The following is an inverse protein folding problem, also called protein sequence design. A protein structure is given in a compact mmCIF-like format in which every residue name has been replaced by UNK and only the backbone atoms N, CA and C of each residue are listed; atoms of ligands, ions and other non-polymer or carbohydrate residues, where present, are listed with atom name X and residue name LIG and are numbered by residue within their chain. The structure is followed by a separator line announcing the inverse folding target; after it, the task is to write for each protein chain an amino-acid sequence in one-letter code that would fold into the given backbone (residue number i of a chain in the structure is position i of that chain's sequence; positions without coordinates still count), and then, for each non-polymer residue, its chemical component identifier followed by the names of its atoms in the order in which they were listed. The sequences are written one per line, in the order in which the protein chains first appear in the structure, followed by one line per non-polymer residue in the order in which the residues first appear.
data_IF_003360757674
#
_entry.id   IF_003360757674
#
_cell.length_a   1.000
_cell.length_b   1.000
_cell.length_c   1.000
_cell.angle_alpha   90.00
_cell.angle_beta   90.00
_cell.angle_gamma   90.00
#
_symmetry.space_group_name_H-M   'P 1'
#
loop_
_entity.id
_entity.type
_entity.pdbx_description
1 polymer ?
#
# COMPACT_ATOMS: atom_id res chain seq x y z
N UNK A 1 9.38 -43.23 25.85
CA UNK A 1 8.01 -42.93 26.70
C UNK A 1 7.94 -41.20 25.69
N UNK A 2 6.75 -41.21 25.57
CA UNK A 2 6.02 -39.88 24.63
C UNK A 2 5.47 -39.09 25.30
N UNK A 3 5.80 -37.98 25.76
CA UNK A 3 5.38 -36.64 26.20
C UNK A 3 4.35 -36.50 25.02
N UNK A 4 3.13 -36.46 25.82
CA UNK A 4 2.09 -35.62 24.80
C UNK A 4 1.88 -34.04 25.53
N UNK A 5 2.04 -33.12 24.87
CA UNK A 5 1.33 -31.91 25.59
C UNK A 5 0.02 -31.81 25.42
N UNK A 6 -0.47 -31.75 26.59
CA UNK A 6 -2.02 -32.04 26.58
C UNK A 6 -3.38 -30.64 26.78
N UNK A 7 -2.62 -29.37 26.20
CA UNK A 7 -2.73 -28.12 25.85
C UNK A 7 -3.52 -27.74 24.39
N UNK A 8 -3.20 -28.73 23.63
CA UNK A 8 -3.95 -28.45 22.05
C UNK A 8 -5.19 -28.99 22.16
N UNK A 9 -5.67 -29.83 23.11
CA UNK A 9 -7.00 -30.84 22.76
C UNK A 9 -8.64 -29.92 23.04
N UNK A 10 -8.59 -29.02 23.31
CA UNK A 10 -9.57 -28.17 24.17
C UNK A 10 -10.50 -27.21 23.08
N UNK A 11 -9.13 -27.26 22.34
CA UNK A 11 -9.39 -25.58 21.20
C UNK A 11 -9.90 -26.51 19.29
N UNK A 12 -9.78 -27.55 19.36
CA UNK A 12 -10.20 -28.42 17.60
C UNK A 12 -11.50 -29.35 17.66
N UNK A 13 -12.31 -29.29 18.95
CA UNK A 13 -13.30 -29.46 18.22
C UNK A 13 -14.33 -28.16 17.86
N UNK A 14 -14.16 -26.83 18.40
CA UNK A 14 -14.72 -25.71 17.77
C UNK A 14 -14.35 -25.35 16.56
N UNK A 15 -13.10 -25.69 16.27
CA UNK A 15 -12.94 -25.26 14.75
C UNK A 15 -12.68 -26.22 13.60
N UNK A 16 -13.08 -28.01 13.71
CA UNK A 16 -13.47 -28.42 13.26
C UNK A 16 -15.49 -28.69 12.83
N UNK A 17 -15.92 -28.17 13.82
CA UNK A 17 -17.40 -28.27 13.90
C UNK A 17 -17.41 -27.41 12.80
N UNK A 18 -16.71 -25.69 13.14
CA UNK A 18 -16.64 -24.64 11.69
C UNK A 18 -16.41 -24.79 10.64
N UNK A 19 -15.57 -25.99 10.35
CA UNK A 19 -15.20 -26.35 8.92
C UNK A 19 -16.38 -27.06 7.95
N UNK A 20 -16.99 -27.69 8.66
CA UNK A 20 -17.86 -28.40 8.05
C UNK A 20 -19.57 -28.16 7.76
N UNK A 21 -19.43 -26.38 8.05
CA UNK A 21 -20.82 -25.54 7.50
C UNK A 21 -19.95 -24.79 5.88
N UNK A 22 -18.42 -25.59 5.77
CA UNK A 22 -18.39 -24.83 4.21
C UNK A 22 -18.62 -25.85 3.29
N UNK A 23 -19.46 -26.52 3.02
CA UNK A 23 -19.69 -27.48 2.17
C UNK A 23 -21.79 -27.29 1.89
N UNK A 24 -22.00 -26.17 1.10
CA UNK A 24 -23.33 -26.53 0.62
C UNK A 24 -23.36 -25.04 -0.15
N UNK A 25 -23.68 -25.25 -1.73
CA UNK A 25 -23.31 -25.67 -3.25
C UNK A 25 -23.43 -24.53 -4.38
N UNK A 26 -22.71 -25.42 -5.06
CA UNK A 26 -22.99 -25.33 -6.98
C UNK A 26 -24.47 -24.53 -7.24
N UNK A 27 -24.04 -23.46 -8.23
CA UNK A 27 -23.36 -23.68 -9.93
C UNK A 27 -24.33 -22.95 -10.79
N UNK A 28 -23.78 -22.19 -11.86
CA UNK A 28 -23.90 -21.83 -13.08
C UNK A 28 -23.30 -21.86 -13.78
N UNK A 29 -23.18 -22.88 -15.30
CA UNK A 29 -22.07 -22.91 -16.22
C UNK A 29 -23.35 -22.36 -17.35
N UNK A 30 -23.12 -21.30 -17.92
CA UNK A 30 -23.05 -20.77 -19.34
C UNK A 30 -21.85 -21.18 -20.04
N UNK A 31 -22.15 -22.20 -20.74
CA UNK A 31 -21.15 -22.56 -22.04
C UNK A 31 -22.06 -21.98 -22.74
N UNK A 32 -21.41 -21.30 -24.16
CA UNK A 32 -21.68 -21.27 -25.36
C UNK A 32 -21.09 -20.75 -26.00
N UNK A 33 -20.25 -21.94 -26.76
CA UNK A 33 -19.63 -21.72 -28.11
C UNK A 33 -19.12 -21.01 -28.86
N UNK A 34 -17.44 -20.97 -29.30
CA UNK A 34 -16.76 -21.00 -30.43
C UNK A 34 -17.14 -20.59 -31.40
N UNK A 35 -17.14 -19.78 -32.38
CA UNK A 35 -16.16 -19.34 -33.46
C UNK A 35 -16.66 -18.14 -33.56
N UNK A 36 -15.73 -17.61 -34.98
CA UNK A 36 -16.05 -16.28 -35.29
C UNK A 36 -14.92 -15.21 -34.86
N UNK A 37 -14.03 -15.15 -35.98
CA UNK A 37 -13.26 -13.88 -36.27
C UNK A 37 -14.36 -12.86 -36.43
N UNK A 38 -13.48 -11.40 -35.99
CA UNK A 38 -13.64 -10.04 -36.44
C UNK A 38 -12.86 -9.71 -35.66
N UNK A 39 -11.88 -8.54 -36.56
CA UNK A 39 -10.89 -7.34 -35.57
C UNK A 39 -11.60 -6.42 -36.41
N UNK A 40 -12.37 -5.43 -36.10
CA UNK A 40 -12.45 -3.76 -36.09
C UNK A 40 -13.34 -3.23 -35.30
N UNK A 41 -12.99 -1.87 -34.71
CA UNK A 41 -12.42 -0.67 -35.31
C UNK A 41 -11.69 0.05 -34.70
N UNK A 42 -10.32 0.49 -35.04
CA UNK A 42 -10.09 1.79 -34.94
C UNK A 42 -10.65 3.00 -35.23
N UNK A 43 -10.81 4.00 -34.16
CA UNK A 43 -11.29 5.18 -34.21
C UNK A 43 -9.56 6.31 -34.73
N UNK A 44 -9.61 6.04 -35.65
CA UNK A 44 -8.42 7.11 -36.42
C UNK A 44 -9.35 8.37 -36.95
N UNK A 45 -9.21 9.67 -36.47
CA UNK A 45 -9.19 10.70 -36.94
C UNK A 45 -8.36 11.74 -36.52
N UNK A 46 -7.40 12.12 -36.70
CA UNK A 46 -6.85 13.16 -37.77
C UNK A 46 -6.88 14.57 -36.09
N UNK A 47 -5.30 14.65 -35.88
CA UNK A 47 -5.16 16.05 -35.39
C UNK A 47 -3.34 16.32 -35.36
N UNK A 48 -2.50 16.35 -36.34
CA UNK A 48 -1.15 16.83 -36.44
C UNK A 48 -1.45 18.38 -36.47
N UNK A 49 -0.25 19.12 -35.38
CA UNK A 49 0.06 19.71 -34.81
C UNK A 49 1.65 19.87 -34.20
N UNK A 50 2.37 20.10 -35.46
CA UNK A 50 3.42 21.10 -35.89
C UNK A 50 4.33 21.85 -34.53
N UNK A 51 5.66 21.28 -34.69
CA UNK A 51 6.63 21.99 -34.32
C UNK A 51 6.16 23.70 -34.63
N UNK A 52 5.75 24.51 -33.64
CA UNK A 52 5.84 26.32 -33.46
C UNK A 52 7.83 26.34 -33.44
N UNK A 53 8.10 26.54 -34.39
CA UNK A 53 8.86 27.24 -34.57
C UNK A 53 8.78 28.52 -34.37
N UNK A 54 9.12 29.25 -33.10
CA UNK A 54 8.62 30.69 -32.50
C UNK A 54 9.85 31.01 -33.70
N UNK A 55 10.13 32.17 -34.27
CA UNK A 55 10.77 32.80 -35.16
C UNK A 55 10.28 34.44 -34.43
N UNK A 56 10.90 34.63 -33.19
CA UNK A 56 10.38 36.27 -32.49
C UNK A 56 11.73 36.80 -31.65
N UNK A 57 12.53 36.93 -31.84
CA UNK A 57 13.44 38.20 -31.86
C UNK A 57 14.39 38.34 -32.33
N UNK A 58 14.43 39.50 -32.98
CA UNK A 58 16.03 40.14 -33.78
C UNK A 58 16.46 40.80 -32.69
N UNK A 59 17.00 40.98 -32.40
CA UNK A 59 18.44 42.01 -31.60
C UNK A 59 19.42 41.28 -32.01
N UNK A 60 20.01 42.45 -33.40
CA UNK A 60 21.38 42.60 -33.15
C UNK A 60 22.68 42.22 -33.03
N UNK A 61 23.55 41.57 -33.37
CA UNK A 61 25.44 41.10 -33.54
C UNK A 61 25.68 42.00 -33.17
N UNK A 62 26.79 41.86 -31.82
CA UNK A 62 28.43 42.27 -32.37
C UNK A 62 29.06 41.21 -32.15
N UNK A 63 30.34 40.69 -32.97
CA UNK A 63 31.03 39.96 -33.53
C UNK A 63 32.05 40.49 -32.64
N UNK A 64 33.74 39.89 -32.40
CA UNK A 64 34.07 39.21 -31.31
C UNK A 64 34.98 40.45 -30.35
N UNK A 65 35.11 39.82 -29.31
CA UNK A 65 36.25 40.12 -28.08
C UNK A 65 36.72 39.00 -27.02
N UNK A 66 37.69 38.39 -27.11
CA UNK A 66 38.02 37.83 -26.35
C UNK A 66 38.91 39.19 -25.64
N UNK A 67 39.32 39.11 -24.49
CA UNK A 67 40.67 38.73 -24.08
C UNK A 67 40.43 37.89 -22.49
N UNK A 68 41.22 36.95 -22.14
CA UNK A 68 42.04 36.55 -21.54
C UNK A 68 41.93 36.49 -20.26
N UNK A 69 41.98 35.17 -19.45
CA UNK A 69 42.49 35.17 -18.33
C UNK A 69 42.18 35.37 -17.11
N UNK A 70 41.34 34.56 -16.05
CA UNK A 70 42.06 34.39 -14.95
C UNK A 70 40.90 33.28 -14.21
N UNK A 71 41.20 32.09 -14.90
CA UNK A 71 40.91 30.86 -13.79
C UNK A 71 42.10 30.70 -12.21
N UNK A 72 41.04 31.32 -11.56
CA UNK A 72 41.36 30.61 -10.15
C UNK A 72 40.50 29.02 -10.13
N UNK A 73 41.14 27.66 -10.22
CA UNK A 73 40.56 26.67 -9.73
C UNK A 73 40.52 26.75 -8.16
N UNK A 74 39.36 26.64 -7.35
CA UNK A 74 39.19 25.60 -6.22
C UNK A 74 39.48 24.35 -7.03
N UNK A 75 40.46 23.86 -6.08
CA UNK A 75 40.73 22.38 -6.17
C UNK A 75 39.35 21.36 -6.07
N UNK A 76 38.92 20.59 -7.38
CA UNK A 76 37.53 19.58 -7.31
C UNK A 76 37.91 18.67 -6.70
N UNK A 77 37.46 18.46 -5.31
CA UNK A 77 37.87 17.07 -4.69
C UNK A 77 36.64 16.45 -5.58
N UNK A 78 37.25 14.86 -5.95
CA UNK A 78 36.58 13.62 -6.61
C UNK A 78 35.00 13.85 -6.12
N UNK A 79 34.15 13.47 -6.46
CA UNK A 79 32.34 13.72 -6.30
C UNK A 79 32.96 12.42 -5.31
N UNK A 80 32.66 11.99 -4.46
CA UNK A 80 32.27 11.22 -3.61
C UNK A 80 30.60 10.30 -4.31
N UNK A 81 30.39 9.80 -5.11
CA UNK A 81 29.26 9.24 -5.64
C UNK A 81 28.45 8.28 -4.09
N UNK A 82 27.93 9.17 -3.48
CA UNK A 82 27.32 8.38 -2.14
C UNK A 82 26.32 7.52 -3.08
N UNK A 83 26.10 6.21 -2.81
CA UNK A 83 25.06 5.33 -3.88
C UNK A 83 23.47 6.34 -2.85
N UNK A 84 22.37 6.31 -3.69
CA UNK A 84 21.16 6.42 -3.02
C UNK A 84 20.51 5.56 -2.04
N UNK A 85 20.76 6.11 -0.90
CA UNK A 85 20.03 5.67 0.74
C UNK A 85 18.43 4.61 -0.11
N UNK A 86 18.25 3.60 0.13
CA UNK A 86 17.45 2.54 0.18
C UNK A 86 16.02 3.34 0.76
N UNK A 87 15.31 3.91 -0.17
CA UNK A 87 13.68 4.27 0.11
C UNK A 87 13.40 3.91 1.50
N UNK A 88 13.63 5.02 2.38
CA UNK A 88 13.02 4.63 3.68
C UNK A 88 11.83 4.36 3.75
N UNK A 89 11.17 3.23 3.71
CA UNK A 89 9.60 3.57 4.35
C UNK A 89 9.28 4.41 5.56
N UNK A 90 8.37 5.14 5.39
CA UNK A 90 8.04 6.53 6.43
C UNK A 90 7.57 5.22 7.91
N UNK A 91 7.72 6.36 8.79
CA UNK A 91 7.40 6.29 9.90
C UNK A 91 6.16 5.42 10.32
N UNK A 92 5.76 4.55 11.58
CA UNK A 92 4.14 3.97 12.22
C UNK A 92 3.69 5.56 12.09
N UNK A 93 2.48 5.23 11.57
CA UNK A 93 1.22 6.42 11.16
C UNK A 93 0.21 6.31 12.77
N UNK A 94 -0.14 6.94 13.02
CA UNK A 94 -1.30 7.16 13.85
C UNK A 94 -2.83 7.83 13.42
N UNK A 95 -3.79 7.00 14.17
CA UNK A 95 -5.16 7.67 13.42
C UNK A 95 -5.33 8.39 14.37
N UNK A 96 -5.49 10.46 13.27
CA UNK A 96 -6.15 11.01 13.38
C UNK A 96 -7.19 11.33 14.94
N UNK A 97 -6.71 12.40 15.58
CA UNK A 97 -7.83 11.52 16.88
C UNK A 97 -9.18 12.80 16.32
N UNK A 98 -10.54 11.86 17.00
CA UNK A 98 -11.82 12.37 16.56
C UNK A 98 -12.24 12.80 15.02
N UNK A 99 -11.73 11.82 14.52
CA UNK A 99 -11.93 11.49 12.92
C UNK A 99 -12.66 10.31 12.58
N UNK A 100 -13.39 10.04 12.15
CA UNK A 100 -13.83 9.08 11.04
C UNK A 100 -13.10 9.22 9.53
N UNK A 101 -13.11 7.50 9.18
CA UNK A 101 -12.92 7.43 7.99
C UNK A 101 -12.34 5.65 8.07
N UNK A 102 -11.93 5.96 6.45
CA UNK A 102 -11.32 4.22 6.35
C UNK A 102 -10.26 3.84 6.67
N UNK A 103 -9.70 2.52 6.84
CA UNK A 103 -8.34 2.16 7.01
C UNK A 103 -8.52 0.80 6.52
N UNK A 104 -7.36 -0.28 6.52
CA UNK A 104 -7.30 -1.58 5.93
C UNK A 104 -6.65 -2.06 7.18
N UNK A 105 -7.64 -2.94 8.01
CA UNK A 105 -7.11 -3.91 8.96
C UNK A 105 -6.13 -4.94 8.30
N UNK A 106 -4.80 -5.05 8.90
CA UNK A 106 -4.26 -6.37 8.64
C UNK A 106 -4.53 -7.54 9.40
N UNK A 107 -4.37 -7.26 10.77
CA UNK A 107 -4.68 -8.23 11.96
C UNK A 107 -5.01 -7.63 13.26
N UNK A 108 -5.89 -8.58 13.97
CA UNK A 108 -6.53 -7.89 14.96
C UNK A 108 -5.79 -8.58 16.39
N UNK A 109 -5.04 -8.36 17.68
CA UNK A 109 -4.44 -9.27 18.61
C UNK A 109 -5.23 -8.39 19.57
N UNK A 110 -5.54 -9.87 20.30
CA UNK A 110 -5.71 -9.65 21.61
C UNK A 110 -4.93 -8.36 22.38
N UNK A 111 -5.67 -7.97 23.89
CA UNK A 111 -4.62 -6.82 24.34
C UNK A 111 -4.15 -7.42 25.62
N UNK A 112 -4.37 -8.56 25.34
CA UNK A 112 -3.72 -9.53 26.65
C UNK A 112 -1.63 -10.08 26.13
N UNK A 113 -1.89 -10.05 24.95
CA UNK A 113 -0.67 -10.48 24.16
C UNK A 113 0.53 -8.78 24.01
N UNK A 114 -0.35 -7.77 24.68
CA UNK A 114 0.21 -6.23 25.15
C UNK A 114 0.61 -5.64 23.63
N UNK A 115 0.60 -4.33 24.12
CA UNK A 115 0.82 -3.59 22.56
C UNK A 115 2.09 -3.66 21.92
N UNK A 116 3.35 -4.35 22.61
CA UNK A 116 4.51 -4.61 22.07
C UNK A 116 4.80 -5.70 20.88
N UNK A 117 3.76 -6.72 20.81
CA UNK A 117 3.40 -7.97 20.17
C UNK A 117 2.66 -7.39 18.55
N UNK A 118 1.87 -6.26 18.86
CA UNK A 118 1.33 -5.84 17.60
C UNK A 118 2.28 -4.39 16.99
N UNK A 119 3.00 -3.44 17.80
CA UNK A 119 4.16 -2.88 17.14
C UNK A 119 5.20 -3.77 16.49
N UNK A 120 5.19 -5.21 16.79
CA UNK A 120 6.29 -5.96 16.11
C UNK A 120 6.03 -6.15 15.01
N UNK A 121 4.11 -6.68 15.16
CA UNK A 121 3.53 -7.45 13.48
C UNK A 121 3.53 -5.95 12.84
N UNK A 122 3.34 -4.59 13.09
CA UNK A 122 3.17 -3.28 12.48
C UNK A 122 4.81 -3.03 11.62
N UNK A 123 6.02 -3.40 12.20
CA UNK A 123 7.30 -3.49 11.56
C UNK A 123 7.16 -4.69 10.74
N UNK A 124 6.56 -5.82 10.77
CA UNK A 124 6.86 -6.91 10.01
C UNK A 124 6.21 -6.00 8.53
N UNK A 125 4.55 -5.40 8.63
CA UNK A 125 3.90 -5.17 7.66
C UNK A 125 4.44 -3.86 6.85
N UNK A 126 5.37 -3.56 7.78
CA UNK A 126 6.52 -2.14 7.22
C UNK A 126 7.78 -2.93 6.17
N UNK A 127 8.27 -3.52 6.60
CA UNK A 127 9.31 -4.59 6.21
C UNK A 127 8.76 -5.56 4.51
N UNK A 128 7.58 -5.97 5.07
CA UNK A 128 6.40 -6.14 3.38
C UNK A 128 6.07 -5.55 2.91
N UNK A 129 6.63 -4.11 2.78
CA UNK A 129 6.15 -2.93 2.02
C UNK A 129 5.53 -2.21 2.04
N UNK A 130 4.50 -2.20 2.90
CA UNK A 130 3.50 -1.42 3.36
C UNK A 130 3.68 -0.06 4.28
N UNK A 131 3.41 0.68 3.50
CA UNK A 131 3.02 2.39 4.37
C UNK A 131 2.28 2.64 5.19
N UNK A 132 2.41 3.56 5.72
CA UNK A 132 1.24 4.40 6.66
C UNK A 132 0.73 3.40 7.67
N UNK A 133 2.00 2.03 8.55
CA UNK A 133 1.16 1.24 8.89
C UNK A 133 1.24 1.54 10.91
N UNK A 134 0.20 1.49 11.25
CA UNK A 134 0.09 2.20 13.11
C UNK A 134 -0.51 1.03 13.64
N UNK A 135 -0.18 0.89 15.04
CA UNK A 135 -1.23 0.21 15.97
C UNK A 135 -2.66 1.26 16.60
N UNK A 136 -3.87 0.17 16.20
CA UNK A 136 -5.21 0.90 17.28
C UNK A 136 -5.07 0.15 18.39
N UNK A 137 -5.69 1.04 19.78
CA UNK A 137 -6.12 0.40 20.43
C UNK A 137 -7.50 0.29 20.06
N UNK A 138 -8.22 -0.72 20.13
CA UNK A 138 -9.63 -0.89 19.93
C UNK A 138 -10.86 -0.58 20.69
N UNK A 139 -10.61 -0.36 22.12
CA UNK A 139 -11.06 0.22 23.21
C UNK A 139 -11.57 1.66 23.20
N UNK A 140 -11.07 2.40 22.41
CA UNK A 140 -11.20 3.92 22.22
C UNK A 140 -11.99 4.07 21.29
N UNK A 141 -12.69 2.91 20.08
CA UNK A 141 -13.32 3.42 18.99
C UNK A 141 -14.93 2.72 18.96
N UNK A 142 -15.86 3.31 18.54
CA UNK A 142 -17.39 2.49 18.83
C UNK A 142 -17.47 1.73 17.58
N UNK A 143 -16.71 1.77 16.74
CA UNK A 143 -16.63 0.53 15.38
C UNK A 143 -15.73 -0.62 15.55
N UNK A 144 -15.09 -0.62 16.43
CA UNK A 144 -14.05 -1.62 16.63
C UNK A 144 -14.99 -2.15 18.34
N UNK A 145 -14.35 -3.67 17.98
CA UNK A 145 -14.58 -4.38 19.30
C UNK A 145 -13.48 -4.24 20.24
N UNK A 146 -14.07 -4.20 21.56
CA UNK A 146 -12.56 -3.49 22.56
C UNK A 146 -12.59 -4.65 23.18
N UNK A 147 -10.86 -4.81 23.32
CA UNK A 147 -10.11 -5.75 23.74
C UNK A 147 -8.90 -6.00 23.06
N UNK A 148 -8.79 -5.07 22.02
CA UNK A 148 -7.78 -5.74 20.81
C UNK A 148 -7.00 -4.75 20.69
N UNK A 149 -5.83 -4.85 20.06
CA UNK A 149 -4.94 -4.02 19.31
C UNK A 149 -4.81 -3.92 17.56
N UNK A 150 -5.32 -3.73 16.83
CA UNK A 150 -5.45 -3.23 15.74
C UNK A 150 -4.21 -2.92 15.22
N UNK A 151 -3.62 -3.99 13.91
CA UNK A 151 -3.10 -3.18 13.05
C UNK A 151 -3.19 -2.89 11.82
N UNK A 152 -2.76 -1.40 11.61
CA UNK A 152 -3.44 -1.22 10.40
C UNK A 152 -2.58 -0.44 9.11
N UNK A 153 -3.20 -0.12 7.90
CA UNK A 153 -2.23 0.54 7.03
C UNK A 153 -3.33 1.52 6.54
N UNK A 154 -2.59 3.02 6.27
CA UNK A 154 -3.52 4.08 5.36
C UNK A 154 -4.27 4.90 6.33
N UNK A 155 -4.76 5.89 6.34
CA UNK A 155 -6.22 6.55 6.64
C UNK A 155 -6.64 7.21 4.99
N UNK A 156 -7.61 6.86 5.10
CA UNK A 156 -8.68 7.11 3.96
C UNK A 156 -9.79 7.39 4.04
N UNK A 157 -10.55 8.63 3.31
CA UNK A 157 -11.33 9.57 3.79
C UNK A 157 -12.58 8.92 3.42
N UNK A 158 -12.50 7.79 1.70
CA UNK A 158 -13.80 7.14 1.41
C UNK A 158 -13.02 5.75 1.63
N UNK A 159 -14.66 4.77 1.50
CA UNK A 159 -14.23 3.37 1.02
C UNK A 159 -13.57 2.97 0.24
N UNK A 160 -13.73 3.66 -1.49
CA UNK A 160 -13.23 3.32 -2.28
C UNK A 160 -11.78 3.57 -2.39
N UNK A 161 -11.26 4.49 -1.68
CA UNK A 161 -9.92 5.31 -1.81
C UNK A 161 -8.94 3.28 -0.89
N UNK A 162 -9.76 3.39 -0.03
CA UNK A 162 -9.25 2.00 1.14
C UNK A 162 -9.44 1.12 0.28
N UNK A 163 -10.39 0.74 -1.01
CA UNK A 163 -10.46 -0.62 -1.65
C UNK A 163 -9.72 -0.76 -2.52
N UNK A 164 -9.34 0.53 -3.02
CA UNK A 164 -8.10 0.69 -4.29
C UNK A 164 -6.83 0.21 -3.57
N UNK A 165 -6.71 0.33 -1.91
CA UNK A 165 -5.50 0.13 -1.33
C UNK A 165 -5.18 -1.69 -1.01
N UNK A 166 -6.71 -1.93 -1.04
CA UNK A 166 -6.82 -3.24 -0.28
C UNK A 166 -5.80 -4.60 -0.52
N UNK A 167 -5.60 -4.42 -2.34
CA UNK A 167 -5.28 -5.55 -2.82
C UNK A 167 -3.65 -5.71 -2.51
N UNK A 168 -2.97 -4.56 -2.59
CA UNK A 168 -1.33 -4.32 -2.19
C UNK A 168 -1.77 -5.40 -0.36
N UNK A 169 -2.44 -4.76 0.19
CA UNK A 169 -2.31 -5.10 1.69
C UNK A 169 -2.29 -6.46 1.79
N UNK A 170 -3.44 -7.49 0.73
CA UNK A 170 -3.62 -8.21 0.57
C UNK A 170 -2.66 -8.88 -0.14
N UNK A 171 -1.40 -8.92 -0.81
CA UNK A 171 -0.17 -9.50 -0.90
C UNK A 171 0.47 -9.88 0.10
N UNK A 172 0.67 -8.91 1.26
CA UNK A 172 1.23 -9.26 2.52
C UNK A 172 0.22 -9.98 3.25
N UNK A 173 -0.80 -9.72 3.19
CA UNK A 173 -1.73 -10.28 4.61
C UNK A 173 -2.79 -10.50 4.12
N UNK A 174 -3.41 -12.08 3.35
CA UNK A 174 -4.29 -12.29 2.73
C UNK A 174 -5.36 -11.90 3.10
N UNK A 175 -5.18 -12.17 5.03
CA UNK A 175 -6.89 -11.37 5.85
C UNK A 175 -7.37 -10.34 5.63
N UNK A 176 -6.47 -9.96 5.14
CA UNK A 176 -6.82 -7.91 5.41
C UNK A 176 -7.95 -7.37 4.17
N UNK A 177 -8.90 -6.65 5.34
CA UNK A 177 -10.04 -6.31 5.10
C UNK A 177 -10.29 -4.86 5.39
N UNK A 178 -11.51 -3.95 4.59
CA UNK A 178 -11.09 -2.62 4.76
C UNK A 178 -12.32 -2.69 6.16
N UNK A 179 -12.16 -1.62 6.82
CA UNK A 179 -12.72 -1.04 8.03
C UNK A 179 -12.97 0.20 8.12
N UNK A 180 -14.41 0.79 8.64
CA UNK A 180 -14.16 2.16 8.96
C UNK A 180 -14.23 2.21 10.21
N UNK A 181 -13.62 3.48 10.53
CA UNK A 181 -13.18 3.93 11.98
C UNK A 181 -13.57 4.72 12.78
N UNK A 182 -14.74 4.87 13.32
CA UNK A 182 -15.67 5.90 14.59
C UNK A 182 -15.03 5.81 15.83
N UNK A 183 -14.77 7.10 16.10
CA UNK A 183 -14.37 7.07 17.00
C UNK A 183 -15.51 7.16 18.30
#
# INVERSE_FOLDING_TARGET
MNERHPWAGAWLLPALLGLAIAVLGTGAAIAISDDGKEASAVSTATGGSLTVTDSGSTLTAPEPTAPTAANTVPETQPPTTTAPAPPRNPAAVSWPRNQRGWTIVLLSLPQANGRRAAVAKATEARSGGLRRVGVLDSSRYASLHPGYYVVFTGVFDTQAEAASALQRARAVFPAAYQREIVP
#
